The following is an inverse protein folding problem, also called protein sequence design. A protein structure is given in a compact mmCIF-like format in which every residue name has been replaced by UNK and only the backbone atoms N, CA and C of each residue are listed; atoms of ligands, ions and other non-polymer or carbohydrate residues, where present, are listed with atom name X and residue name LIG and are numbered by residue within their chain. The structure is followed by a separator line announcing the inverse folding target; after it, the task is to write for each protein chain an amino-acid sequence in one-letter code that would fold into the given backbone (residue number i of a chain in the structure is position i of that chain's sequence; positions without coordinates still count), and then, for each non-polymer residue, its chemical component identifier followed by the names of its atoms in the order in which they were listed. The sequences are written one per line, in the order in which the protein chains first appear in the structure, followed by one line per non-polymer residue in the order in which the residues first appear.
data_IF_346213564293
#
_entry.id   IF_346213564293
#
_cell.length_a   1.000
_cell.length_b   1.000
_cell.length_c   1.000
_cell.angle_alpha   90.00
_cell.angle_beta   90.00
_cell.angle_gamma   90.00
#
_symmetry.space_group_name_H-M   'P 1'
#
loop_
_entity.id
_entity.type
_entity.pdbx_description
1 polymer ?
#
# COMPACT_ATOMS: atom_id res chain seq x y z
N UNK A 1 36.71 -11.25 12.12
CA UNK A 1 36.18 -9.35 12.71
C UNK A 1 35.67 -8.58 11.76
N UNK A 2 33.87 -9.00 11.44
CA UNK A 2 33.33 -7.93 10.89
C UNK A 2 32.17 -8.01 10.94
N UNK A 3 31.74 -9.10 11.52
CA UNK A 3 30.26 -9.26 12.56
C UNK A 3 29.90 -8.14 13.19
N UNK A 4 30.77 -8.04 14.38
CA UNK A 4 30.26 -7.40 15.37
C UNK A 4 29.91 -5.91 15.16
N UNK A 5 30.69 -5.50 14.78
CA UNK A 5 30.27 -4.02 14.38
C UNK A 5 29.20 -3.20 13.06
N UNK A 6 28.79 -4.57 12.68
CA UNK A 6 27.35 -4.40 11.44
C UNK A 6 26.49 -4.24 13.04
N UNK A 7 26.20 -5.31 13.53
CA UNK A 7 25.29 -5.35 14.52
C UNK A 7 25.28 -4.14 15.20
N UNK A 8 26.19 -3.71 15.87
CA UNK A 8 25.92 -2.59 17.10
C UNK A 8 26.03 -1.03 16.25
N UNK A 9 26.55 -1.61 14.84
CA UNK A 9 25.41 0.50 14.33
C UNK A 9 24.30 -0.11 13.92
N UNK A 10 23.49 -0.63 13.80
CA UNK A 10 22.20 -1.39 12.89
C UNK A 10 21.43 -1.06 14.51
N UNK A 11 21.86 -1.59 15.47
CA UNK A 11 20.98 -1.00 16.77
C UNK A 11 21.23 0.59 16.93
N UNK A 12 22.47 1.20 16.68
CA UNK A 12 22.11 2.85 17.32
C UNK A 12 21.54 3.40 16.25
N UNK A 13 21.36 3.17 14.84
CA UNK A 13 20.71 3.61 14.06
C UNK A 13 19.21 3.33 14.18
N UNK A 14 18.73 1.79 14.66
CA UNK A 14 17.37 2.10 14.93
C UNK A 14 16.95 2.31 16.20
N UNK A 15 17.55 3.07 17.68
CA UNK A 15 17.53 3.56 18.11
C UNK A 15 17.17 4.99 18.01
N UNK A 16 18.11 5.58 17.37
CA UNK A 16 18.22 7.20 16.92
C UNK A 16 17.24 7.41 16.08
N UNK A 17 16.69 6.68 15.24
CA UNK A 17 15.42 7.18 14.76
C UNK A 17 14.19 6.96 15.32
N UNK A 18 13.75 5.85 15.65
CA UNK A 18 13.07 5.70 16.68
C UNK A 18 12.68 6.69 17.83
N UNK A 19 13.78 7.63 18.54
CA UNK A 19 13.65 8.37 19.33
C UNK A 19 13.13 9.84 18.32
N UNK A 20 13.51 9.87 17.10
CA UNK A 20 13.36 11.26 15.93
C UNK A 20 11.35 11.28 16.17
N UNK A 21 10.99 9.60 15.92
CA UNK A 21 9.52 9.32 16.31
C UNK A 21 8.64 10.06 17.17
N UNK A 22 9.02 9.33 18.27
CA UNK A 22 9.04 9.28 19.25
C UNK A 22 9.07 11.07 20.23
N UNK A 23 10.17 11.81 19.85
CA UNK A 23 9.54 13.28 19.70
C UNK A 23 9.01 14.11 18.94
N UNK A 24 8.25 14.02 18.19
CA UNK A 24 7.41 14.28 16.66
C UNK A 24 5.99 13.74 17.16
N UNK A 25 5.70 12.65 17.68
CA UNK A 25 4.52 12.28 18.53
C UNK A 25 4.62 13.14 19.55
N UNK A 26 5.57 13.14 20.76
CA UNK A 26 5.09 14.09 22.06
C UNK A 26 5.28 15.64 21.55
N UNK A 27 5.54 16.24 20.38
CA UNK A 27 5.49 17.10 20.10
C UNK A 27 4.15 17.35 19.39
N UNK A 28 3.50 16.41 18.65
CA UNK A 28 1.98 16.45 17.96
C UNK A 28 0.95 16.67 19.10
N UNK A 29 1.32 15.35 20.65
CA UNK A 29 0.64 15.59 21.02
C UNK A 29 0.24 16.89 22.17
N UNK A 30 1.23 17.32 22.53
CA UNK A 30 1.34 18.28 23.66
C UNK A 30 1.07 19.50 22.85
N UNK A 31 1.00 19.57 21.65
CA UNK A 31 0.75 20.88 20.42
C UNK A 31 -0.97 20.80 20.46
N UNK A 32 -1.54 19.70 20.19
CA UNK A 32 -2.45 19.39 19.89
C UNK A 32 -2.29 19.41 18.44
N UNK A 33 -1.48 19.05 17.31
CA UNK A 33 -0.94 19.40 16.28
C UNK A 33 -2.55 18.47 15.25
N UNK A 34 -2.57 18.86 14.13
CA UNK A 34 -3.10 18.55 12.81
C UNK A 34 -3.31 16.90 12.93
N UNK A 35 -4.26 16.30 11.99
CA UNK A 35 -4.16 14.76 11.51
C UNK A 35 -3.09 14.85 10.50
N UNK A 36 -2.98 16.31 9.88
CA UNK A 36 -2.14 16.08 8.82
C UNK A 36 -0.37 16.03 9.44
N UNK A 37 -0.44 16.79 10.35
CA UNK A 37 0.79 16.80 11.00
C UNK A 37 1.14 15.63 11.61
N UNK A 38 0.36 15.09 12.03
CA UNK A 38 0.37 13.55 12.68
C UNK A 38 0.59 12.64 11.97
N UNK A 39 0.07 12.71 10.61
CA UNK A 39 0.28 11.91 9.41
C UNK A 39 1.76 11.78 8.84
N UNK A 40 1.89 13.27 8.39
CA UNK A 40 3.50 13.55 8.10
C UNK A 40 5.00 13.11 8.51
N UNK A 41 4.53 13.92 10.13
CA UNK A 41 5.78 13.75 11.10
C UNK A 41 5.82 12.79 12.10
N UNK A 42 4.81 11.68 12.22
CA UNK A 42 5.02 10.39 12.39
C UNK A 42 4.37 9.33 11.90
N UNK A 43 3.93 9.24 11.09
CA UNK A 43 3.04 7.89 10.53
C UNK A 43 3.83 7.72 9.39
N UNK A 44 4.66 8.56 8.93
CA UNK A 44 4.91 8.61 7.51
C UNK A 44 6.84 8.33 7.89
N UNK A 45 7.06 9.14 9.14
CA UNK A 45 8.32 8.41 9.12
C UNK A 45 8.70 6.83 9.74
N UNK A 46 7.51 6.41 10.66
CA UNK A 46 7.56 4.93 10.75
C UNK A 46 7.35 3.94 9.68
N UNK A 47 6.71 4.41 8.49
CA UNK A 47 6.31 3.63 7.12
C UNK A 47 7.88 3.59 6.70
N UNK A 48 8.60 4.92 6.05
CA UNK A 48 9.93 4.81 6.16
C UNK A 48 10.67 4.29 7.23
N UNK A 49 10.57 4.19 8.30
CA UNK A 49 11.49 3.59 8.88
C UNK A 49 11.42 1.58 8.42
N UNK A 50 10.19 1.72 8.89
CA UNK A 50 10.28 -0.14 8.35
C UNK A 50 10.32 -0.65 6.38
N UNK A 51 10.40 0.22 5.58
CA UNK A 51 10.79 0.26 4.25
C UNK A 51 12.48 0.38 4.69
N UNK A 52 12.81 0.92 5.59
CA UNK A 52 14.57 0.70 5.75
C UNK A 52 14.94 -0.42 6.30
N UNK A 53 14.09 -1.25 7.59
CA UNK A 53 14.27 -2.49 7.98
C UNK A 53 14.01 -3.56 7.77
N UNK A 54 13.17 -3.59 6.69
CA UNK A 54 13.09 -4.75 5.64
C UNK A 54 13.46 -4.92 4.61
N UNK A 55 14.43 -3.57 4.27
CA UNK A 55 15.50 -3.58 3.16
C UNK A 55 15.07 -3.46 2.00
N UNK A 56 13.56 -3.12 1.71
CA UNK A 56 12.83 -2.98 0.52
C UNK A 56 12.64 -1.90 -0.39
N UNK A 57 13.24 -0.71 0.19
CA UNK A 57 12.92 0.45 -0.08
C UNK A 57 13.42 1.07 -1.53
N UNK A 58 14.06 -0.31 -2.13
CA UNK A 58 14.01 -0.47 -3.67
C UNK A 58 13.11 -0.74 -4.22
N UNK A 59 11.75 -1.80 -3.77
CA UNK A 59 11.36 -2.67 -4.30
C UNK A 59 9.71 -2.17 -4.44
N UNK A 60 9.51 -1.54 -3.14
CA UNK A 60 7.91 -1.24 -2.62
C UNK A 60 8.14 0.37 -2.43
N UNK A 61 7.33 1.21 -2.27
CA UNK A 61 7.11 2.32 -1.93
C UNK A 61 5.66 2.88 -0.98
N UNK A 62 5.86 3.79 -0.61
CA UNK A 62 4.84 4.51 0.35
C UNK A 62 4.54 5.91 -0.91
N UNK A 63 3.00 5.50 -1.23
CA UNK A 63 2.67 6.11 -2.05
C UNK A 63 1.71 7.41 -1.66
N UNK A 64 1.98 8.52 -1.68
CA UNK A 64 0.67 9.82 -0.59
C UNK A 64 -0.02 10.01 -1.76
N UNK A 65 -1.55 9.87 -1.25
CA UNK A 65 -2.14 9.39 -1.69
C UNK A 65 -3.82 10.38 -1.22
N UNK A 66 -3.02 11.60 -0.30
CA UNK A 66 -4.07 12.85 0.32
C UNK A 66 -4.69 13.74 -0.60
N UNK A 67 -3.84 13.74 -1.99
CA UNK A 67 -4.87 14.12 -3.26
C UNK A 67 -5.41 13.25 -4.20
N UNK A 68 -5.65 12.21 -4.07
CA UNK A 68 -5.67 10.97 -5.01
C UNK A 68 -7.43 10.49 -4.60
N UNK A 69 -8.11 10.65 -5.51
CA UNK A 69 -9.20 9.51 -6.15
C UNK A 69 -9.26 8.61 -6.51
N UNK A 70 -10.10 7.81 -6.17
CA UNK A 70 -10.38 6.73 -7.64
C UNK A 70 -11.36 7.11 -8.60
N UNK A 71 -10.09 7.06 -9.74
CA UNK A 71 -10.75 7.81 -10.80
C UNK A 71 -11.48 7.18 -12.35
N UNK A 72 -11.47 5.80 -11.60
CA UNK A 72 -12.20 4.93 -12.31
C UNK A 72 -13.55 4.67 -11.98
N UNK A 73 -14.79 5.36 -12.33
CA UNK A 73 -15.43 5.26 -11.31
C UNK A 73 -16.72 3.62 -11.77
N UNK A 74 -16.34 3.23 -12.26
CA UNK A 74 -16.68 1.63 -12.88
C UNK A 74 -16.15 0.68 -11.78
N UNK A 75 -15.16 1.21 -10.79
CA UNK A 75 -14.46 0.11 -9.81
C UNK A 75 -15.27 0.43 -8.52
N UNK A 76 -16.04 1.95 -8.10
CA UNK A 76 -16.75 2.45 -7.55
C UNK A 76 -17.99 1.26 -6.71
N UNK A 77 -18.07 1.02 -5.55
CA UNK A 77 -19.19 0.24 -5.17
C UNK A 77 -20.43 0.63 -5.23
N UNK A 78 -21.21 0.14 -5.26
CA UNK A 78 -23.27 0.47 -5.93
C UNK A 78 -23.80 -0.06 -4.37
N UNK A 79 -24.18 1.40 -4.20
CA UNK A 79 -25.26 1.51 -2.77
C UNK A 79 -26.66 2.33 -2.84
N UNK A 80 -27.41 1.44 -2.82
CA UNK A 80 -28.52 2.01 -3.42
C UNK A 80 -28.88 2.38 -4.45
N UNK A 81 -28.47 2.00 -5.81
CA UNK A 81 -28.29 2.25 -7.15
C UNK A 81 -27.71 2.83 -7.43
N UNK A 82 -26.53 3.77 -6.63
CA UNK A 82 -25.92 4.91 -7.00
C UNK A 82 -24.55 4.82 -6.46
N UNK A 83 -23.28 5.09 -7.29
CA UNK A 83 -21.76 4.31 -6.92
C UNK A 83 -21.47 5.47 -5.52
N UNK A 84 -20.59 4.64 -4.96
CA UNK A 84 -20.53 5.71 -3.91
C UNK A 84 -19.09 6.70 -4.29
N UNK A 85 -19.53 8.03 -3.49
CA UNK A 85 -18.29 8.29 -4.27
C UNK A 85 -17.07 8.23 -3.31
N UNK A 86 -16.14 8.46 -3.96
CA UNK A 86 -14.31 8.09 -3.66
C UNK A 86 -14.12 9.47 -2.95
N UNK A 87 -13.69 8.80 -1.53
CA UNK A 87 -13.14 9.57 -0.37
C UNK A 87 -11.67 9.64 -0.26
N UNK A 88 -10.60 10.55 -0.25
CA UNK A 88 -9.32 10.30 -0.60
C UNK A 88 -8.72 9.19 0.12
N UNK A 89 -7.37 9.01 0.60
CA UNK A 89 -6.88 8.36 1.52
C UNK A 89 -5.52 9.06 1.82
N UNK A 90 -5.12 8.93 3.24
CA UNK A 90 -3.74 9.64 3.51
C UNK A 90 -2.59 8.68 2.35
N UNK A 91 -2.59 7.60 2.58
CA UNK A 91 -1.16 6.70 2.02
C UNK A 91 -1.59 5.32 2.00
N UNK A 92 -0.79 4.72 0.70
CA UNK A 92 -0.61 3.16 0.28
C UNK A 92 0.71 2.73 0.20
N UNK A 93 0.71 1.79 0.61
CA UNK A 93 1.90 0.67 0.28
C UNK A 93 1.76 0.08 -0.80
N UNK A 94 2.75 0.22 -2.05
CA UNK A 94 2.69 -0.40 -3.23
C UNK A 94 3.94 -0.79 -4.01
N UNK A 95 4.15 -1.59 -4.87
CA UNK A 95 5.33 -2.41 -5.40
C UNK A 95 5.97 -0.94 -6.46
N UNK A 96 7.33 -0.75 -6.14
CA UNK A 96 8.10 -0.26 -7.01
C UNK A 96 9.03 -1.23 -7.90
N UNK A 97 8.03 -1.24 -9.55
CA UNK A 97 8.54 -2.34 -10.62
C UNK A 97 10.12 -1.56 -10.48
N UNK A 98 11.02 -2.43 -11.47
CA UNK A 98 12.25 -2.48 -11.82
C UNK A 98 11.75 -1.62 -13.46
N UNK A 99 13.12 -1.56 -13.92
CA UNK A 99 12.72 -1.59 -15.56
C UNK A 99 12.04 -3.01 -16.55
N UNK A 100 12.14 -4.27 -16.22
CA UNK A 100 12.06 -5.21 -16.76
C UNK A 100 10.56 -5.37 -16.35
N UNK A 101 9.84 -5.16 -14.98
CA UNK A 101 8.34 -5.25 -14.29
C UNK A 101 7.98 -3.66 -15.48
N UNK A 102 8.04 -3.09 -15.06
CA UNK A 102 8.29 -1.71 -15.39
C UNK A 102 7.57 -1.87 -17.20
N UNK A 103 8.19 -2.36 -18.08
CA UNK A 103 8.19 -3.00 -19.35
C UNK A 103 7.15 -3.70 -19.42
N UNK A 104 7.07 -5.03 -18.84
CA UNK A 104 5.71 -6.14 -18.91
C UNK A 104 4.84 -4.88 -18.98
N UNK A 105 4.64 -4.20 -18.12
CA UNK A 105 3.33 -3.62 -17.17
C UNK A 105 2.95 -2.02 -18.48
N UNK A 106 4.18 -2.04 -18.87
CA UNK A 106 3.75 -0.75 -19.98
C UNK A 106 2.82 -1.66 -21.44
N UNK A 107 3.58 -2.41 -21.48
CA UNK A 107 2.94 -3.32 -22.68
C UNK A 107 1.66 -3.60 -22.82
N UNK A 108 1.51 -4.28 -21.05
CA UNK A 108 -0.60 -4.58 -21.04
C UNK A 108 -1.13 -3.30 -21.04
N UNK A 109 -0.80 -2.18 -20.22
CA UNK A 109 -1.46 -1.02 -20.22
C UNK A 109 -1.69 -0.28 -21.77
N UNK A 110 -0.26 -0.73 -23.06
CA UNK A 110 -0.72 -0.03 -24.16
C UNK A 110 -2.05 -1.12 -25.09
N UNK A 111 -1.77 -1.68 -24.79
CA UNK A 111 -3.03 -3.14 -25.40
C UNK A 111 -4.32 -2.99 -24.72
N UNK A 112 -4.70 -2.72 -23.65
CA UNK A 112 -5.92 -2.42 -23.15
C UNK A 112 -7.09 -1.18 -23.51
N UNK A 113 -7.92 -1.53 -23.58
CA UNK A 113 -9.20 -0.73 -24.14
C UNK A 113 -9.37 0.55 -22.89
N UNK A 114 -9.07 0.24 -22.03
CA UNK A 114 -9.47 1.50 -21.11
C UNK A 114 -9.40 3.10 -21.35
N UNK A 115 -10.09 3.68 -21.33
CA UNK A 115 -9.63 5.01 -21.13
C UNK A 115 -8.70 5.87 -20.67
N UNK A 116 -8.57 5.40 -19.11
CA UNK A 116 -7.54 5.63 -18.28
C UNK A 116 -7.05 4.15 -17.74
N UNK A 117 -5.94 3.78 -18.88
CA UNK A 117 -4.97 2.58 -18.78
C UNK A 117 -4.13 2.41 -17.41
N UNK A 118 -4.51 1.44 -16.74
CA UNK A 118 -3.61 1.21 -15.12
C UNK A 118 -3.97 0.08 -14.69
N UNK A 119 -2.75 0.13 -14.13
CA UNK A 119 -2.62 -1.36 -13.21
C UNK A 119 -3.76 -1.33 -11.94
N UNK A 120 -3.72 -0.40 -11.31
CA UNK A 120 -4.41 0.04 -10.30
C UNK A 120 -5.87 0.93 -10.28
N UNK A 121 -6.45 1.00 -9.10
CA UNK A 121 -7.66 1.56 -8.83
C UNK A 121 -7.75 2.87 -8.98
N UNK A 122 -6.86 3.81 -9.44
CA UNK A 122 -6.19 4.66 -10.00
C UNK A 122 -5.51 4.97 -11.29
N UNK A 123 -5.33 5.85 -12.13
CA UNK A 123 -4.39 5.76 -13.62
C UNK A 123 -3.90 7.47 -13.21
N UNK A 124 -3.73 8.32 -11.94
CA UNK A 124 -2.27 9.30 -11.92
C UNK A 124 -1.28 8.54 -11.97
N UNK A 125 -0.24 9.54 -12.66
CA UNK A 125 0.89 9.03 -12.81
C UNK A 125 1.82 8.02 -11.77
N UNK A 126 1.56 8.15 -10.26
CA UNK A 126 2.05 7.92 -9.38
C UNK A 126 1.68 6.17 -8.62
N UNK A 127 0.20 6.10 -9.42
CA UNK A 127 -0.34 4.68 -9.28
C UNK A 127 -0.46 3.87 -10.74
N UNK A 128 -0.34 4.60 -12.06
CA UNK A 128 -1.00 4.00 -12.78
C UNK A 128 -0.40 2.42 -13.31
N UNK A 129 1.18 2.65 -12.89
CA UNK A 129 2.22 1.09 -12.96
C UNK A 129 2.38 0.53 -11.94
N UNK A 130 2.03 1.30 -10.49
CA UNK A 130 2.22 0.37 -9.21
C UNK A 130 0.69 -0.05 -8.15
N UNK A 131 0.42 -1.12 -8.50
CA UNK A 131 -0.28 -1.77 -7.58
C UNK A 131 -0.27 -1.30 -6.17
N UNK A 132 -1.28 -0.71 -5.67
CA UNK A 132 -1.64 -1.26 -4.50
C UNK A 132 -1.45 -2.16 -3.76
N UNK A 133 -1.08 -2.61 -2.50
CA UNK A 133 -1.52 -3.87 -2.08
C UNK A 133 -1.98 -4.16 -0.15
N UNK A 134 -1.58 -2.30 0.01
CA UNK A 134 -2.33 -1.64 1.42
C UNK A 134 -2.74 0.02 1.53
N UNK A 135 -3.95 -0.03 1.92
CA UNK A 135 -4.35 1.11 2.20
C UNK A 135 -4.26 1.90 3.35
N UNK A 136 -3.72 3.16 3.59
CA UNK A 136 -3.46 4.05 5.12
C UNK A 136 -4.55 4.85 5.24
N UNK A 137 -5.31 5.12 6.20
CA UNK A 137 -5.69 6.00 6.55
C UNK A 137 -5.33 6.79 8.33
N UNK A 138 -5.57 8.07 8.43
CA UNK A 138 -4.76 8.24 10.07
C UNK A 138 -6.04 9.01 10.54
N UNK A 139 -6.23 8.64 11.46
CA UNK A 139 -7.11 9.59 12.28
C UNK A 139 -6.71 9.58 13.73
N UNK A 140 -7.42 10.62 14.58
CA UNK A 140 -7.28 11.15 15.94
C UNK A 140 -7.91 10.36 17.00
N UNK A 141 -7.45 9.46 18.36
CA UNK A 141 -8.32 8.96 18.65
C UNK A 141 -9.47 9.65 19.26
N UNK A 142 -10.69 9.15 19.33
CA UNK A 142 -11.88 9.64 19.31
C UNK A 142 -12.29 10.70 18.40
N UNK A 143 -11.78 10.84 17.00
CA UNK A 143 -12.31 11.50 15.81
C UNK A 143 -14.06 11.01 15.36
N UNK A 144 -14.33 11.78 14.76
CA UNK A 144 -15.88 11.78 14.67
C UNK A 144 -16.29 10.77 13.60
N UNK A 145 -15.26 10.70 13.00
CA UNK A 145 -15.48 10.20 11.43
C UNK A 145 -14.66 8.87 10.91
N UNK A 146 -14.96 7.75 10.97
CA UNK A 146 -15.23 6.40 10.87
C UNK A 146 -14.27 6.33 10.03
N UNK A 147 -12.90 5.86 9.80
CA UNK A 147 -12.02 5.23 8.66
C UNK A 147 -12.51 4.58 7.77
N UNK A 148 -13.33 3.36 8.16
CA UNK A 148 -13.85 1.90 7.98
C UNK A 148 -14.53 2.29 6.51
N UNK A 149 -15.66 3.24 6.03
CA UNK A 149 -16.14 3.13 5.02
C UNK A 149 -15.09 3.88 3.66
N UNK A 150 -14.51 4.60 4.06
CA UNK A 150 -13.62 5.36 3.48
C UNK A 150 -12.03 4.30 2.76
N UNK A 151 -11.26 3.47 3.78
CA UNK A 151 -10.60 2.35 3.78
C UNK A 151 -11.26 0.93 2.48
N UNK A 152 -12.62 0.96 3.28
CA UNK A 152 -13.34 -0.38 2.47
C UNK A 152 -13.84 0.07 0.83
N UNK A 153 -14.43 1.06 0.56
CA UNK A 153 -14.40 1.66 -1.21
C UNK A 153 -13.54 1.47 -1.54
N UNK A 154 -11.92 2.03 -0.94
CA UNK A 154 -10.51 2.46 -1.80
C UNK A 154 -10.07 0.13 -1.81
N UNK A 155 -10.20 -0.08 -1.00
CA UNK A 155 -9.65 -1.80 -0.80
C UNK A 155 -10.47 -2.67 -2.44
N UNK A 156 -12.01 -2.05 -2.10
CA UNK A 156 -13.09 -2.98 -2.96
C UNK A 156 -12.89 -2.57 -4.55
N UNK A 157 -12.25 -1.01 -4.54
CA UNK A 157 -12.03 -0.53 -6.08
C UNK A 157 -10.42 -1.11 -6.63
N UNK A 158 -9.24 -1.14 -5.52
CA UNK A 158 -8.64 -2.04 -5.53
C UNK A 158 -8.47 -3.52 -6.28
N UNK A 159 -9.57 -4.24 -5.22
CA UNK A 159 -9.46 -5.60 -5.74
C UNK A 159 -10.55 -5.85 -6.84
N UNK A 160 -11.55 -5.06 -7.00
CA UNK A 160 -11.99 -5.28 -8.26
C UNK A 160 -11.39 -4.74 -9.90
N UNK A 161 -10.28 -4.60 -9.26
CA UNK A 161 -9.26 -3.56 -10.41
C UNK A 161 -8.41 -4.96 -10.97
N UNK A 162 -7.73 -5.56 -9.95
CA UNK A 162 -6.93 -6.76 -9.84
C UNK A 162 -7.58 -7.79 -10.28
N UNK A 163 -8.96 -7.80 -10.08
CA UNK A 163 -9.79 -9.24 -10.43
C UNK A 163 -9.82 -9.20 -11.46
N UNK A 164 -10.23 -7.91 -12.09
CA UNK A 164 -10.51 -7.74 -13.71
C UNK A 164 -9.28 -8.29 -14.45
N UNK A 165 -8.13 -7.70 -13.89
CA UNK A 165 -7.04 -7.90 -14.70
C UNK A 165 -6.27 -9.19 -14.70
N UNK A 166 -7.35 -10.41 -13.31
CA UNK A 166 -6.56 -11.62 -12.92
C UNK A 166 -7.95 -12.21 -14.60
N UNK A 167 -9.05 -12.12 -14.39
CA UNK A 167 -10.05 -12.53 -15.27
C UNK A 167 -9.85 -12.91 -16.90
N UNK A 168 -9.20 -11.59 -16.72
CA UNK A 168 -8.74 -10.84 -18.32
C UNK A 168 -7.62 -12.26 -18.96
N UNK A 169 -6.29 -11.93 -17.63
CA UNK A 169 -5.10 -13.14 -18.04
C UNK A 169 -6.02 -14.51 -18.74
N UNK A 170 -6.78 -14.81 -17.23
CA UNK A 170 -7.05 -16.11 -17.81
C UNK A 170 -7.73 -16.66 -19.30
N UNK A 171 -8.95 -15.39 -19.66
CA UNK A 171 -9.38 -15.48 -21.36
C UNK A 171 -8.17 -15.20 -22.11
N UNK A 172 -7.48 -15.02 -22.18
CA UNK A 172 -6.24 -15.18 -23.13
C UNK A 172 -5.52 -16.72 -23.20
N UNK A 173 -5.32 -17.13 -21.76
CA UNK A 173 -4.64 -18.43 -21.80
C UNK A 173 -5.36 -19.39 -21.91
N UNK A 174 -7.04 -19.30 -22.59
CA UNK A 174 -7.73 -20.34 -22.82
C UNK A 174 -8.55 -21.78 -21.27
N UNK A 175 -9.38 -21.65 -21.11
CA UNK A 175 -9.45 -22.29 -19.97
C UNK A 175 -9.11 -23.42 -19.24
N UNK A 176 -7.93 -23.24 -18.39
CA UNK A 176 -7.26 -24.43 -17.92
C UNK A 176 -6.67 -24.09 -16.70
N UNK A 177 -5.94 -23.17 -16.90
CA UNK A 177 -5.30 -22.75 -15.46
C UNK A 177 -6.21 -21.69 -14.75
N UNK A 178 -6.83 -23.10 -13.73
CA UNK A 178 -7.28 -22.21 -11.98
C UNK A 178 -6.14 -21.92 -11.18
N UNK A 179 -5.50 -20.34 -11.76
CA UNK A 179 -5.02 -19.17 -11.06
C UNK A 179 -6.40 -19.51 -10.38
N UNK A 180 -5.99 -20.50 -8.99
CA UNK A 180 -7.10 -19.97 -7.27
C UNK A 180 -7.39 -18.35 -7.84
N UNK A 181 -8.29 -17.91 -7.76
CA UNK A 181 -8.41 -16.35 -7.23
C UNK A 181 -7.80 -16.46 -5.33
N UNK A 182 -6.67 -15.71 -6.10
CA UNK A 182 -5.77 -15.52 -4.92
C UNK A 182 -6.72 -15.05 -3.64
N UNK A 183 -6.59 -16.35 -2.78
CA UNK A 183 -6.91 -15.97 -1.27
C UNK A 183 -5.94 -14.19 -1.43
N UNK A 184 -6.54 -13.45 -1.86
CA UNK A 184 -5.98 -11.89 -1.31
C UNK A 184 -6.43 -12.33 0.27
N UNK A 185 -5.67 -12.72 0.96
CA UNK A 185 -5.48 -12.11 2.73
C UNK A 185 -5.42 -10.99 2.34
N UNK A 186 -6.64 -10.26 2.02
CA UNK A 186 -6.52 -8.91 2.58
C UNK A 186 -7.06 -9.32 3.89
N UNK A 187 -5.57 -9.00 4.58
CA UNK A 187 -5.59 -8.36 5.93
C UNK A 187 -6.76 -7.56 5.80
N UNK A 188 -8.05 -8.16 5.78
CA UNK A 188 -8.71 -7.46 6.48
C UNK A 188 -8.05 -7.63 8.01
N UNK A 189 -7.43 -6.94 8.01
CA UNK A 189 -6.14 -6.58 9.26
C UNK A 189 -7.17 -6.50 10.33
N UNK A 190 -6.99 -6.83 11.79
CA UNK A 190 -7.80 -5.80 12.69
C UNK A 190 -7.48 -3.90 12.49
N UNK A 191 -8.42 -3.73 12.78
CA UNK A 191 -8.13 -1.77 12.95
C UNK A 191 -6.91 -1.84 13.93
N UNK A 192 -5.64 -1.90 13.46
CA UNK A 192 -4.48 -1.55 14.35
C UNK A 192 -4.52 -0.25 15.07
N UNK A 193 -4.81 0.04 15.90
CA UNK A 193 -4.78 0.98 16.84
C UNK A 193 -3.79 0.91 17.61
N UNK A 194 -2.30 0.98 17.08
CA UNK A 194 -1.40 1.52 17.43
C UNK A 194 -0.89 2.94 18.32
N UNK A 195 -0.31 2.97 19.31
CA UNK A 195 -0.23 4.30 20.06
C UNK A 195 1.01 4.39 19.54
N UNK A 196 1.22 5.82 19.43
CA UNK A 196 3.05 6.20 19.55
C UNK A 196 3.61 6.74 20.81
N UNK A 197 3.02 6.82 21.90
CA UNK A 197 3.54 7.44 22.60
C UNK A 197 4.81 6.93 23.39
N UNK A 198 5.39 5.46 22.65
CA UNK A 198 6.52 4.81 23.02
C UNK A 198 7.12 4.53 21.93
N UNK A 199 8.65 4.81 22.25
CA UNK A 199 9.48 3.92 21.38
C UNK A 199 9.29 2.20 21.42
N UNK A 200 8.97 1.33 22.25
CA UNK A 200 8.66 0.46 22.35
C UNK A 200 7.44 -0.02 21.03
N UNK A 201 6.00 0.99 21.54
CA UNK A 201 5.05 0.50 20.12
C UNK A 201 5.14 0.67 18.91
N UNK A 202 6.21 1.95 18.71
CA UNK A 202 6.83 2.31 17.49
C UNK A 202 7.39 1.54 16.65
N UNK A 203 8.29 0.55 17.66
CA UNK A 203 9.16 -1.05 17.15
C UNK A 203 8.04 -1.86 17.01
N UNK A 204 6.71 -2.15 17.67
CA UNK A 204 5.96 -3.37 17.45
C UNK A 204 5.50 -3.18 16.20
N UNK A 205 4.83 -1.38 15.95
CA UNK A 205 4.07 -1.21 14.34
C UNK A 205 5.16 -1.57 13.51
N UNK A 206 6.46 -1.14 13.42
CA UNK A 206 7.56 -0.83 12.45
C UNK A 206 8.11 -2.25 12.16
N UNK A 207 7.93 -3.53 12.83
CA UNK A 207 7.99 -4.66 12.71
C UNK A 207 6.69 -5.57 11.91
N UNK A 208 5.48 -5.19 12.30
CA UNK A 208 4.35 -5.11 11.89
C UNK A 208 4.19 -5.15 10.15
N UNK A 209 4.71 -3.79 10.19
CA UNK A 209 4.54 -3.09 8.75
C UNK A 209 6.03 -3.57 7.93
N UNK A 210 6.90 -4.18 8.81
CA UNK A 210 7.46 -4.65 7.96
C UNK A 210 7.38 -6.36 7.14
N UNK A 211 6.08 -7.25 8.31
CA UNK A 211 5.98 -8.51 7.45
C UNK A 211 5.00 -7.69 6.38
N UNK A 212 4.12 -6.84 7.08
CA UNK A 212 3.09 -6.60 5.50
C UNK A 212 3.92 -6.04 4.48
N UNK A 213 4.90 -5.20 4.39
CA UNK A 213 5.93 -5.45 3.42
C UNK A 213 6.59 -6.24 2.80
N UNK A 214 6.90 -7.56 3.61
CA UNK A 214 7.53 -8.67 3.04
C UNK A 214 6.62 -9.22 2.25
N UNK A 215 5.30 -9.54 3.06
CA UNK A 215 3.67 -10.12 1.92
C UNK A 215 3.99 -9.79 0.84
N UNK A 216 3.61 -8.32 0.74
CA UNK A 216 3.96 -7.23 -0.75
C UNK A 216 4.87 -7.85 -1.70
N UNK A 217 6.34 -7.81 -1.15
CA UNK A 217 7.25 -8.11 -1.93
C UNK A 217 7.25 -9.62 -2.52
N UNK A 218 6.92 -10.53 -1.33
CA UNK A 218 6.94 -12.14 -1.79
C UNK A 218 5.65 -12.52 -2.94
N UNK A 219 4.79 -12.14 -1.95
CA UNK A 219 3.20 -12.87 -2.43
C UNK A 219 2.38 -12.22 -3.26
N UNK A 220 2.70 -10.84 -3.35
CA UNK A 220 1.66 -10.44 -4.12
C UNK A 220 2.62 -9.78 -5.28
N UNK A 221 3.72 -9.24 -5.29
CA UNK A 221 4.50 -9.38 -6.30
C UNK A 221 4.44 -10.44 -7.18
N UNK A 222 4.70 -11.57 -6.52
CA UNK A 222 4.85 -13.00 -7.34
C UNK A 222 3.58 -13.26 -8.18
N UNK A 223 2.08 -12.76 -7.50
CA UNK A 223 1.14 -13.00 -8.19
C UNK A 223 0.54 -11.40 -9.09
N UNK A 224 0.97 -10.94 -8.93
CA UNK A 224 0.70 -9.85 -9.97
C UNK A 224 1.56 -10.04 -11.09
N UNK A 225 2.88 -10.38 -11.01
CA UNK A 225 3.85 -10.58 -12.31
C UNK A 225 3.12 -11.75 -13.44
N UNK A 226 2.73 -12.62 -12.32
CA UNK A 226 2.29 -13.72 -13.33
C UNK A 226 0.84 -13.68 -14.16
N UNK A 227 0.02 -12.65 -13.54
CA UNK A 227 -0.88 -12.21 -13.74
C UNK A 227 -0.74 -11.51 -15.45
N UNK A 228 0.52 -10.55 -15.01
CA UNK A 228 0.97 -9.05 -16.12
C UNK A 228 1.13 -10.13 -17.00
N UNK A 229 2.27 -10.83 -16.94
CA UNK A 229 3.04 -12.08 -18.02
C UNK A 229 1.92 -12.49 -19.02
N UNK A 230 1.01 -13.31 -18.37
CA UNK A 230 -0.23 -14.04 -19.10
C UNK A 230 -0.81 -13.00 -19.77
N UNK A 231 -0.95 -11.37 -19.47
CA UNK A 231 -2.05 -10.76 -20.38
C UNK A 231 -0.26 -10.30 -21.28
N UNK A 232 0.62 -10.44 -21.67
CA UNK A 232 1.64 -10.14 -22.64
C UNK A 232 1.05 -11.05 -24.24
N UNK A 233 0.82 -12.75 -23.83
CA UNK A 233 1.01 -13.63 -24.56
C UNK A 233 -0.17 -13.89 -25.42
N UNK A 234 -1.57 -13.09 -25.46
CA UNK A 234 -2.08 -13.62 -25.99
C UNK A 234 -2.51 -12.43 -26.50
#
# INVERSE_FOLDING_TARGET
MSSGKRITAIRFLRYGISGRIEEAATVCSREVRSEDSWSDDVVLEIMRLALTWSGLRNKLMVANLKSVVVDQPALLPIRNLRRVVSKKIDYGLCLQPDAEEEAMIENVLRNTSDELPSISQSAVPILRKRALFCNLEIKKPYGNQDPVPQLGVWSMAGLTKLSNLARESQAHMGESVFLEDPEITVFHGPFWNYDTGSIIEIIFIVNALCEILRWGDTTFRTWLLSVISALQTG
#
